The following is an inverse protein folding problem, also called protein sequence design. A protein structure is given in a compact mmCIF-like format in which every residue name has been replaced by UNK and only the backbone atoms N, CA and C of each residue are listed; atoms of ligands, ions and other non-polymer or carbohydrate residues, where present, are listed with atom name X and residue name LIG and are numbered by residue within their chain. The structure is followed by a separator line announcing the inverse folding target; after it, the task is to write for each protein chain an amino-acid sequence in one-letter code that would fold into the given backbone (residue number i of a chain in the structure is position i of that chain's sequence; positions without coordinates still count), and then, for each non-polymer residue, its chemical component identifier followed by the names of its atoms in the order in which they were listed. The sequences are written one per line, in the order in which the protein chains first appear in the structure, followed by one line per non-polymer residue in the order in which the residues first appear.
data_IF_465364213382
#
_entry.id   IF_465364213382
#
_cell.length_a   1.000
_cell.length_b   1.000
_cell.length_c   1.000
_cell.angle_alpha   90.00
_cell.angle_beta   90.00
_cell.angle_gamma   90.00
#
_symmetry.space_group_name_H-M   'P 1'
#
loop_
_entity.id
_entity.type
_entity.pdbx_description
1 polymer ?
#
# COMPACT_ATOMS: atom_id res chain seq x y z
N UNK A 1 12.70 -0.27 11.47
CA UNK A 1 11.80 -1.20 11.10
C UNK A 1 11.86 -2.79 11.59
N UNK A 2 11.28 -2.93 11.89
CA UNK A 2 10.98 -4.03 12.81
C UNK A 2 11.72 -5.41 12.28
N UNK A 3 12.76 -6.20 12.55
CA UNK A 3 13.42 -7.40 11.70
C UNK A 3 12.58 -8.13 11.29
N UNK A 4 12.02 -8.26 10.21
CA UNK A 4 11.56 -9.39 9.55
C UNK A 4 11.89 -10.92 9.88
N UNK A 5 11.23 -11.46 10.82
CA UNK A 5 11.28 -12.98 10.68
C UNK A 5 10.67 -13.77 9.84
N UNK A 6 11.59 -14.13 8.91
CA UNK A 6 10.89 -15.23 7.80
C UNK A 6 10.87 -16.29 7.96
N UNK A 7 10.75 -16.78 9.20
CA UNK A 7 10.36 -17.82 9.66
C UNK A 7 8.72 -18.28 9.93
N UNK A 8 8.58 -17.16 10.58
CA UNK A 8 6.92 -17.06 10.80
C UNK A 8 6.25 -16.67 9.43
N UNK A 9 6.83 -15.71 8.63
CA UNK A 9 5.96 -15.28 7.60
C UNK A 9 5.36 -16.45 6.61
N UNK A 10 5.98 -17.66 6.35
CA UNK A 10 6.14 -18.52 5.33
C UNK A 10 5.19 -19.34 5.31
N UNK A 11 4.97 -19.23 7.05
CA UNK A 11 3.23 -20.27 7.60
C UNK A 11 2.18 -19.42 7.15
N UNK A 12 2.38 -17.93 7.26
CA UNK A 12 1.15 -17.14 7.11
C UNK A 12 0.60 -16.94 5.97
N UNK A 13 1.73 -16.65 5.11
CA UNK A 13 1.55 -16.45 3.59
C UNK A 13 0.72 -18.02 3.01
N UNK A 14 0.39 -18.89 3.85
CA UNK A 14 -0.47 -20.17 2.72
C UNK A 14 -2.30 -19.50 3.13
N UNK A 15 -2.33 -18.38 3.88
CA UNK A 15 -3.63 -18.04 4.36
C UNK A 15 -4.07 -17.30 2.97
N UNK A 16 -4.24 -17.62 1.70
CA UNK A 16 -4.29 -16.76 0.87
C UNK A 16 -5.85 -16.26 0.58
N UNK A 17 -6.70 -17.00 1.49
CA UNK A 17 -7.91 -16.36 1.25
C UNK A 17 -8.02 -14.79 1.93
N UNK A 18 -7.11 -14.80 3.16
CA UNK A 18 -7.37 -13.42 4.15
C UNK A 18 -6.34 -12.61 3.01
N UNK A 19 -5.17 -13.17 2.33
CA UNK A 19 -4.28 -12.15 2.16
C UNK A 19 -5.31 -11.63 0.70
N UNK A 20 -5.92 -12.17 -0.21
CA UNK A 20 -6.49 -11.77 -1.31
C UNK A 20 -8.02 -11.10 -0.88
N UNK A 21 -8.42 -11.28 0.12
CA UNK A 21 -9.45 -10.23 0.56
C UNK A 21 -8.97 -8.81 1.27
N UNK A 22 -7.41 -8.97 1.68
CA UNK A 22 -6.77 -7.62 2.07
C UNK A 22 -6.61 -6.84 0.73
N UNK A 23 -6.22 -7.57 -0.02
CA UNK A 23 -5.47 -6.87 -1.49
C UNK A 23 -6.94 -6.77 -2.22
N UNK A 24 -8.12 -7.15 -1.86
CA UNK A 24 -8.99 -6.13 -2.75
C UNK A 24 -9.90 -5.23 -1.39
N UNK A 25 -9.84 -5.04 -0.54
CA UNK A 25 -10.04 -4.00 0.29
C UNK A 25 -8.59 -2.73 0.22
N UNK A 26 -7.62 -3.00 0.12
CA UNK A 26 -6.36 -2.17 -0.10
C UNK A 26 -6.30 -1.19 -1.56
N UNK A 27 -6.62 -2.20 -2.41
CA UNK A 27 -6.17 -2.06 -3.91
C UNK A 27 -7.64 -1.49 -5.08
N UNK A 28 -8.45 -2.30 -4.35
CA UNK A 28 -9.83 -2.26 -4.78
C UNK A 28 -11.21 -1.09 -4.23
N UNK A 29 -11.35 -1.44 -3.43
CA UNK A 29 -12.47 -0.97 -2.53
C UNK A 29 -11.99 0.45 -1.69
N UNK A 30 -10.50 0.62 -1.15
CA UNK A 30 -10.20 2.02 -0.74
C UNK A 30 -10.26 2.96 -2.18
N UNK A 31 -9.59 2.36 -2.65
CA UNK A 31 -9.36 3.20 -3.80
C UNK A 31 -10.98 3.87 -4.62
N UNK A 32 -11.95 3.13 -4.67
CA UNK A 32 -12.86 3.80 -5.51
C UNK A 32 -13.41 4.17 -4.53
N UNK A 33 -13.34 4.40 -3.08
CA UNK A 33 -13.87 5.24 -2.30
C UNK A 33 -13.50 6.45 -2.11
N UNK A 34 -11.97 6.69 -2.17
CA UNK A 34 -11.14 7.57 -2.46
C UNK A 34 -11.28 8.74 -3.35
N UNK A 35 -11.48 8.16 -4.72
CA UNK A 35 -11.93 8.49 -5.84
C UNK A 35 -13.22 9.30 -5.80
N UNK A 36 -14.13 8.48 -5.43
CA UNK A 36 -15.70 8.89 -5.30
C UNK A 36 -16.04 10.23 -4.28
N UNK A 37 -14.74 10.18 -3.26
CA UNK A 37 -14.60 12.02 -2.42
C UNK A 37 -14.06 12.52 -3.00
N UNK A 38 -12.86 12.56 -3.95
CA UNK A 38 -12.08 13.05 -4.50
C UNK A 38 -12.69 13.98 -5.78
N UNK A 39 -13.67 13.48 -6.18
CA UNK A 39 -14.82 14.50 -7.17
C UNK A 39 -15.05 14.99 -6.85
N UNK A 40 -15.56 15.10 -5.32
CA UNK A 40 -16.23 16.37 -4.84
C UNK A 40 -15.20 17.22 -3.97
N UNK A 41 -13.81 17.48 -4.19
CA UNK A 41 -12.69 18.41 -3.65
C UNK A 41 -12.37 19.28 -4.59
N UNK A 42 -11.82 19.06 -5.67
CA UNK A 42 -11.58 20.05 -7.19
C UNK A 42 -10.23 19.07 -7.39
N UNK A 43 -9.96 19.45 -8.53
CA UNK A 43 -9.43 18.33 -9.03
C UNK A 43 -7.73 18.22 -8.69
N UNK A 44 -7.00 19.34 -8.23
CA UNK A 44 -5.79 19.17 -7.40
C UNK A 44 -5.77 18.82 -6.68
N UNK A 45 -6.63 19.24 -5.52
CA UNK A 45 -7.23 18.22 -3.72
C UNK A 45 -7.20 16.98 -4.16
N UNK A 46 -8.10 16.41 -5.14
CA UNK A 46 -8.79 15.23 -5.42
C UNK A 46 -7.20 14.38 -5.66
N UNK A 47 -6.08 15.01 -6.29
CA UNK A 47 -5.11 14.38 -6.77
C UNK A 47 -4.24 13.43 -5.33
N UNK A 48 -4.09 14.78 -4.66
CA UNK A 48 -3.68 14.60 -3.18
C UNK A 48 -4.46 13.48 -2.19
N UNK A 49 -5.78 13.55 -2.32
CA UNK A 49 -6.69 12.94 -1.57
C UNK A 49 -6.15 11.14 -2.07
N UNK A 50 -6.54 11.33 -3.62
CA UNK A 50 -6.47 10.00 -4.02
C UNK A 50 -5.14 9.75 -3.53
N UNK A 51 -3.93 9.97 -4.11
CA UNK A 51 -2.68 9.78 -3.86
C UNK A 51 -2.10 9.24 -1.77
N UNK A 52 -2.93 10.02 -1.46
CA UNK A 52 -2.45 9.95 0.48
C UNK A 52 -3.16 8.43 0.78
N UNK A 53 -4.26 8.17 -0.02
CA UNK A 53 -5.56 6.92 0.59
C UNK A 53 -4.90 6.16 -0.32
N UNK A 54 -4.34 5.76 -1.14
CA UNK A 54 -3.73 4.98 -2.36
C UNK A 54 -2.25 4.45 -1.32
N UNK A 55 -1.57 4.85 -0.31
CA UNK A 55 -0.46 3.88 0.44
C UNK A 55 -0.71 3.11 1.00
N UNK A 56 0.12 1.78 0.92
CA UNK A 56 -0.13 0.41 1.53
C UNK A 56 -0.25 0.85 3.13
N UNK A 57 -0.57 -0.42 4.05
CA UNK A 57 -0.72 -0.30 5.35
C UNK A 57 1.10 0.30 5.79
N UNK A 58 1.43 0.99 6.72
CA UNK A 58 2.50 1.43 7.83
C UNK A 58 2.62 0.35 8.45
N UNK A 59 3.94 0.32 8.65
CA UNK A 59 4.58 -0.55 9.86
C UNK A 59 4.16 -0.14 11.17
N UNK A 60 3.47 1.21 11.48
CA UNK A 60 2.33 1.62 12.89
C UNK A 60 1.49 0.76 12.80
N UNK A 61 0.84 0.49 12.04
CA UNK A 61 -0.03 -0.41 12.35
C UNK A 61 -0.02 -1.58 12.79
N UNK A 62 1.28 -2.19 12.87
CA UNK A 62 1.33 -3.69 13.63
C UNK A 62 1.19 -3.35 15.29
N UNK A 63 1.30 -1.57 15.63
CA UNK A 63 1.34 -1.57 16.90
C UNK A 63 -0.52 -1.64 17.63
N UNK A 64 -1.21 -1.12 16.79
CA UNK A 64 -2.89 -1.22 16.57
C UNK A 64 -3.26 -2.67 16.27
N UNK A 65 -2.39 -3.85 15.50
CA UNK A 65 -2.64 -5.12 15.39
C UNK A 65 -2.52 -5.73 16.50
N UNK A 66 -1.26 -5.35 17.55
CA UNK A 66 -0.88 -6.03 18.53
C UNK A 66 -1.75 -5.84 20.01
N UNK A 67 -2.60 -4.41 19.99
CA UNK A 67 -3.01 -3.74 21.09
C UNK A 67 -4.92 -4.06 20.57
N UNK A 68 -4.98 -4.25 19.65
CA UNK A 68 -6.53 -5.05 19.45
C UNK A 68 -6.63 -6.77 19.95
N UNK A 69 -5.33 -7.76 20.20
CA UNK A 69 -5.31 -8.61 20.03
C UNK A 69 -5.49 -9.27 18.84
N UNK A 70 -5.04 -8.86 17.37
CA UNK A 70 -4.94 -9.42 16.54
C UNK A 70 -3.76 -10.27 15.85
N UNK A 71 -3.54 -10.99 15.17
CA UNK A 71 -2.38 -11.40 14.74
C UNK A 71 -1.32 -10.62 13.93
N UNK A 72 -0.42 -10.49 14.90
CA UNK A 72 0.55 -9.31 14.14
C UNK A 72 1.82 -10.05 12.98
N UNK A 73 1.70 -11.78 13.28
CA UNK A 73 2.33 -12.25 11.94
C UNK A 73 1.92 -12.58 10.57
N UNK A 74 0.36 -12.38 10.63
CA UNK A 74 -0.43 -12.16 9.25
C UNK A 74 -0.45 -11.27 8.99
N UNK A 75 -0.42 -9.71 9.96
CA UNK A 75 -0.51 -8.10 9.60
C UNK A 75 1.33 -7.62 9.23
N UNK A 76 1.64 -8.83 9.78
CA UNK A 76 3.29 -8.19 8.98
C UNK A 76 3.22 -8.93 7.79
N UNK A 77 3.00 -10.07 7.53
CA UNK A 77 2.86 -10.66 5.93
C UNK A 77 2.41 -9.77 5.20
N UNK A 78 0.76 -9.39 5.32
CA UNK A 78 -0.04 -8.20 4.62
C UNK A 78 0.81 -6.88 4.30
N UNK A 79 1.66 -6.53 5.12
CA UNK A 79 2.31 -5.13 4.84
C UNK A 79 3.31 -5.90 3.80
N UNK A 80 3.88 -6.68 4.02
CA UNK A 80 5.08 -6.78 2.61
C UNK A 80 4.31 -7.49 1.43
N UNK A 81 3.05 -7.96 1.58
CA UNK A 81 2.64 -8.01 0.17
C UNK A 81 1.94 -6.40 -0.35
N UNK A 82 1.56 -6.04 0.34
CA UNK A 82 1.06 -4.44 0.00
C UNK A 82 1.84 -3.95 -0.65
N UNK A 83 3.47 -4.01 0.18
CA UNK A 83 4.39 -2.64 -0.37
C UNK A 83 4.86 -3.07 -1.95
N UNK A 84 4.94 -4.55 -1.92
CA UNK A 84 4.62 -4.96 -3.06
C UNK A 84 4.54 -4.88 -4.41
N UNK A 85 2.78 -4.91 -3.97
CA UNK A 85 2.11 -4.93 -4.82
C UNK A 85 1.54 -3.19 -4.99
N UNK A 86 1.61 -2.57 -3.98
CA UNK A 86 1.52 -1.18 -4.21
C UNK A 86 2.82 -0.34 -5.19
N UNK A 87 3.90 -1.02 -5.53
CA UNK A 87 4.84 -0.18 -6.49
C UNK A 87 3.80 -0.12 -7.70
N UNK A 88 3.52 -0.88 -8.75
CA UNK A 88 2.74 -1.42 -9.54
C UNK A 88 1.41 -0.65 -9.25
N UNK A 89 0.71 -0.95 -8.16
CA UNK A 89 -0.66 -0.65 -8.12
C UNK A 89 -1.29 1.37 -7.90
N UNK A 90 0.12 1.57 -7.11
CA UNK A 90 -0.15 3.01 -7.01
C UNK A 90 -0.14 3.60 -8.34
N UNK A 91 1.21 3.68 -9.19
CA UNK A 91 0.81 4.75 -9.86
C UNK A 91 0.06 3.99 -11.76
N UNK A 92 -0.48 3.19 -11.32
CA UNK A 92 -1.79 2.45 -12.18
C UNK A 92 -3.30 3.34 -12.16
N UNK A 93 -3.86 3.35 -10.75
CA UNK A 93 -4.97 3.48 -10.31
C UNK A 93 -4.44 5.60 -10.04
N UNK A 94 -3.40 5.91 -10.20
CA UNK A 94 -3.34 7.53 -9.98
C UNK A 94 -3.18 8.04 -11.34
N UNK A 95 -2.62 7.37 -12.35
CA UNK A 95 -2.45 7.28 -13.37
C UNK A 95 -3.86 7.57 -14.23
N UNK A 96 -4.36 6.51 -14.14
CA UNK A 96 -6.35 6.05 -14.29
C UNK A 96 -7.42 7.50 -13.63
N UNK A 97 -7.21 7.68 -12.53
CA UNK A 97 -7.76 8.90 -11.89
C UNK A 97 -7.47 10.13 -12.45
N UNK A 98 -6.13 10.80 -12.82
CA UNK A 98 -5.44 11.61 -12.88
C UNK A 98 -5.65 12.19 -14.36
N UNK A 99 -6.01 11.10 -15.84
CA UNK A 99 -6.60 10.87 -16.75
C UNK A 99 -7.87 11.55 -16.65
N UNK A 100 -8.84 11.18 -15.99
CA UNK A 100 -9.84 11.22 -15.86
C UNK A 100 -10.30 12.73 -15.30
N UNK A 101 -9.89 13.06 -15.13
CA UNK A 101 -9.63 14.22 -14.17
C UNK A 101 -8.70 15.38 -15.04
N UNK A 102 -8.39 15.35 -16.32
CA UNK A 102 -7.55 15.95 -16.93
C UNK A 102 -6.16 17.14 -16.56
N UNK A 103 -5.58 16.21 -15.01
CA UNK A 103 -4.50 17.05 -14.53
C UNK A 103 -2.76 15.95 -14.74
N UNK A 104 -2.10 16.47 -15.44
CA UNK A 104 -0.76 16.02 -15.58
C UNK A 104 -0.11 15.29 -13.72
N UNK A 105 0.23 13.91 -13.90
CA UNK A 105 0.78 13.60 -12.96
C UNK A 105 2.37 12.68 -13.10
N UNK A 106 2.94 12.98 -12.75
CA UNK A 106 4.54 12.56 -13.25
C UNK A 106 4.75 11.13 -12.74
N UNK A 107 3.72 9.83 -13.40
CA UNK A 107 3.51 9.02 -12.82
C UNK A 107 5.49 7.91 -13.02
N UNK A 108 6.38 8.01 -13.81
CA UNK A 108 7.87 8.11 -14.24
C UNK A 108 8.23 8.08 -12.57
N UNK A 109 8.04 9.37 -12.43
CA UNK A 109 8.96 9.37 -11.44
C UNK A 109 8.07 9.11 -9.77
N UNK A 110 6.98 9.05 -9.89
CA UNK A 110 6.42 8.10 -8.53
C UNK A 110 7.03 7.17 -8.81
N UNK A 111 6.80 6.03 -9.32
CA UNK A 111 7.67 4.50 -9.64
C UNK A 111 8.59 4.25 -9.46
N UNK A 112 10.06 5.55 -9.47
CA UNK A 112 11.01 5.41 -9.38
C UNK A 112 11.03 5.65 -7.67
N UNK A 113 10.55 7.12 -7.15
CA UNK A 113 10.50 7.20 -5.82
C UNK A 113 9.92 5.81 -4.99
N UNK A 114 8.80 5.30 -5.53
CA UNK A 114 8.47 4.16 -4.68
C UNK A 114 9.15 2.84 -4.41
N UNK A 115 10.08 2.76 -5.99
CA UNK A 115 10.65 1.25 -5.52
C UNK A 115 11.97 1.96 -4.63
N UNK A 116 12.59 3.38 -5.14
CA UNK A 116 13.29 3.51 -3.98
C UNK A 116 13.28 3.97 -2.22
N UNK A 117 11.92 4.25 -2.18
CA UNK A 117 11.59 4.84 -0.68
C UNK A 117 10.90 3.40 -0.41
N UNK A 118 10.51 2.29 -0.64
CA UNK A 118 10.10 0.90 -0.35
C UNK A 118 11.12 -0.33 -0.17
N UNK A 119 11.98 -0.26 -1.36
CA UNK A 119 12.44 -1.68 -1.86
C UNK A 119 13.92 -1.26 -1.28
N UNK A 120 14.61 -0.19 -1.18
CA UNK A 120 16.01 0.24 -0.64
C UNK A 120 16.12 0.02 0.82
N UNK A 121 15.29 0.42 1.68
CA UNK A 121 15.44 0.47 3.47
C UNK A 121 14.75 -1.05 3.50
N UNK A 122 13.66 -1.51 2.75
CA UNK A 122 13.58 -3.00 3.00
C UNK A 122 14.61 -3.91 2.97
N UNK A 123 15.26 -3.64 1.87
CA UNK A 123 16.95 -5.02 1.48
C UNK A 123 18.03 -3.92 2.52
N UNK A 124 17.99 -2.74 3.01
CA UNK A 124 19.30 -2.69 3.79
C UNK A 124 18.83 -2.98 5.41
N UNK A 125 17.14 -3.07 5.74
CA UNK A 125 16.79 -3.53 6.85
C UNK A 125 16.93 -5.03 7.04
N UNK A 126 17.15 -5.69 6.03
CA UNK A 126 17.73 -7.52 5.88
C UNK A 126 19.11 -7.59 5.71
N UNK A 127 19.85 -6.86 5.78
CA UNK A 127 21.19 -6.58 5.73
C UNK A 127 22.22 -6.16 7.14
N UNK A 128 21.29 -5.54 7.66
CA UNK A 128 21.48 -5.22 9.05
C UNK A 128 21.15 -5.48 10.24
#
# INVERSE_FOLDING_TARGET
MVQLRTEALGRQLKLWKKIIISLICVFILFPLLAISVASKLGPQFGIGFVAANLVPASSAALGYVLISAGNVELATALILIDIIVAIPALPVILGLYSRSISVPVPIGTILISLTEILILPLIAGQLT
#
